data_IF_175906089002
#
_entry.id   IF_175906089002
#
_cell.length_a   1.000
_cell.length_b   1.000
_cell.length_c   1.000
_cell.angle_alpha   90.00
_cell.angle_beta   90.00
_cell.angle_gamma   90.00
#
_symmetry.space_group_name_H-M   'P 1'
#
loop_
_entity.id
_entity.type
_entity.pdbx_description
1 polymer ?
#
# COMPACT_ATOMS: atom_id res chain seq x y z
N UNK A 1 -34.94 -34.52 9.75
CA UNK A 1 -33.92 -34.72 8.84
C UNK A 1 -33.39 -33.46 8.73
N UNK A 2 -32.10 -33.54 9.72
CA UNK A 2 -31.24 -31.88 10.02
C UNK A 2 -30.09 -32.77 9.56
N UNK A 3 -30.17 -32.81 7.82
CA UNK A 3 -28.54 -32.67 7.48
C UNK A 3 -28.14 -31.38 7.24
N UNK A 4 -27.39 -30.98 8.22
CA UNK A 4 -25.99 -30.29 8.29
C UNK A 4 -25.89 -29.04 7.34
N UNK A 5 -26.57 -28.33 7.24
CA UNK A 5 -26.15 -26.91 7.42
C UNK A 5 -24.57 -26.44 7.74
N UNK A 6 -23.85 -27.20 8.72
CA UNK A 6 -22.51 -27.38 8.75
C UNK A 6 -21.33 -27.82 8.16
N UNK A 7 -22.04 -29.14 7.55
CA UNK A 7 -21.26 -29.67 6.09
C UNK A 7 -21.29 -28.67 4.93
N UNK A 8 -21.70 -27.97 4.60
CA UNK A 8 -21.86 -27.51 3.72
C UNK A 8 -20.79 -25.78 4.31
N UNK A 9 -20.72 -25.80 5.29
CA UNK A 9 -19.18 -24.34 5.43
C UNK A 9 -18.49 -24.93 5.73
N UNK A 10 -18.08 -26.24 5.32
CA UNK A 10 -16.75 -27.13 5.95
C UNK A 10 -16.01 -27.43 4.13
N UNK A 11 -17.38 -26.81 3.33
CA UNK A 11 -16.60 -27.23 1.70
C UNK A 11 -15.55 -25.79 1.50
N UNK A 12 -14.28 -26.10 1.18
CA UNK A 12 -13.23 -25.55 0.75
C UNK A 12 -12.54 -24.67 1.71
N UNK A 13 -11.86 -25.10 2.57
CA UNK A 13 -11.06 -24.56 3.89
C UNK A 13 -9.76 -24.20 2.24
N UNK A 14 -9.48 -23.38 2.15
CA UNK A 14 -7.90 -23.03 1.12
C UNK A 14 -7.02 -23.46 2.12
N UNK A 15 -6.77 -24.68 1.10
CA UNK A 15 -5.40 -25.34 1.14
C UNK A 15 -4.07 -24.12 1.84
N UNK A 16 -3.31 -24.16 3.31
CA UNK A 16 -2.13 -23.31 3.41
C UNK A 16 -1.35 -23.20 1.85
N UNK A 17 -0.79 -24.06 1.40
CA UNK A 17 0.12 -24.12 0.22
C UNK A 17 -0.70 -23.30 -0.65
N UNK A 18 -1.87 -23.38 -1.09
CA UNK A 18 -2.04 -22.08 -1.81
C UNK A 18 -2.66 -20.97 -1.55
N UNK A 19 -2.39 -20.51 -0.12
CA UNK A 19 -2.41 -19.11 0.77
C UNK A 19 -1.14 -18.87 0.60
N UNK A 20 -0.21 -19.63 0.61
CA UNK A 20 1.53 -19.34 0.50
C UNK A 20 1.75 -18.55 -1.09
N UNK A 21 1.25 -19.46 -2.34
CA UNK A 21 1.34 -19.66 -3.38
C UNK A 21 0.90 -17.98 -3.52
N UNK A 22 -0.29 -17.71 -3.43
CA UNK A 22 -1.41 -16.37 -3.50
C UNK A 22 -0.54 -15.09 -3.06
N UNK A 23 0.16 -15.10 -1.78
CA UNK A 23 0.62 -14.60 -1.30
C UNK A 23 2.16 -13.87 -1.62
N UNK A 24 3.05 -14.97 -1.87
CA UNK A 24 4.16 -14.56 -3.38
C UNK A 24 4.00 -13.78 -4.38
N UNK A 25 2.65 -14.45 -5.50
CA UNK A 25 1.54 -13.86 -6.53
C UNK A 25 1.93 -12.46 -5.67
N UNK A 26 0.84 -12.08 -4.98
CA UNK A 26 0.23 -10.98 -4.78
C UNK A 26 1.59 -9.92 -4.29
N UNK A 27 2.64 -10.26 -3.92
CA UNK A 27 3.97 -9.63 -3.29
C UNK A 27 4.79 -10.04 -4.44
N UNK A 28 4.86 -10.42 -5.70
CA UNK A 28 5.66 -10.34 -7.35
C UNK A 28 4.51 -9.21 -7.90
N UNK A 29 3.31 -9.33 -7.85
CA UNK A 29 2.62 -8.48 -8.93
C UNK A 29 2.19 -7.05 -8.58
N UNK A 30 2.51 -6.81 -7.07
CA UNK A 30 2.35 -5.63 -6.76
C UNK A 30 3.02 -4.90 -6.40
N UNK A 31 4.25 -5.42 -5.84
CA UNK A 31 5.22 -4.94 -5.18
C UNK A 31 6.84 -5.12 -6.69
N UNK A 32 6.54 -6.21 -6.99
CA UNK A 32 8.29 -6.31 -7.77
C UNK A 32 7.98 -6.10 -9.12
N UNK A 33 6.89 -6.65 -9.68
CA UNK A 33 6.74 -6.66 -11.19
C UNK A 33 6.46 -5.11 -11.11
N UNK A 34 5.89 -4.12 -10.88
CA UNK A 34 5.91 -2.71 -11.39
C UNK A 34 6.95 -2.00 -10.81
N UNK A 35 8.08 -2.35 -9.86
CA UNK A 35 9.18 -1.89 -10.57
C UNK A 35 10.07 -2.43 -11.29
N UNK A 36 9.89 -3.64 -12.14
CA UNK A 36 10.59 -4.12 -13.62
C UNK A 36 10.44 -3.09 -14.27
N UNK A 37 8.75 -3.12 -14.22
CA UNK A 37 8.38 -1.97 -15.30
C UNK A 37 8.90 -0.68 -15.40
N UNK A 38 8.94 -0.05 -13.95
CA UNK A 38 9.66 1.53 -14.09
C UNK A 38 11.34 1.17 -14.63
N UNK A 39 12.03 0.18 -14.28
CA UNK A 39 13.11 -0.11 -14.66
C UNK A 39 13.43 0.34 -16.43
N UNK A 40 12.33 -0.66 -16.77
CA UNK A 40 12.58 -1.03 -17.85
C UNK A 40 12.02 0.47 -19.21
N UNK A 41 11.05 1.09 -18.39
CA UNK A 41 10.42 2.09 -19.48
C UNK A 41 11.13 3.69 -19.39
N UNK A 42 12.14 3.85 -19.72
CA UNK A 42 12.76 4.89 -20.54
C UNK A 42 13.19 6.18 -19.89
N UNK A 43 12.68 6.20 -19.10
CA UNK A 43 13.12 8.04 -18.34
C UNK A 43 15.02 7.45 -17.86
N UNK A 44 15.05 6.61 -17.25
CA UNK A 44 16.86 6.27 -16.67
C UNK A 44 17.47 5.04 -17.36
N UNK A 45 16.53 4.81 -18.81
CA UNK A 45 17.13 3.73 -19.70
C UNK A 45 18.28 4.79 -20.56
N UNK A 46 18.00 5.96 -20.81
CA UNK A 46 19.13 7.19 -21.51
C UNK A 46 20.20 7.40 -20.58
N UNK A 47 19.85 7.62 -18.79
CA UNK A 47 20.79 7.48 -18.09
C UNK A 47 21.79 6.56 -17.17
N UNK A 48 20.90 5.31 -17.88
CA UNK A 48 21.66 3.70 -17.88
C UNK A 48 22.44 3.62 -19.30
N UNK A 49 21.90 4.39 -20.64
CA UNK A 49 22.78 4.35 -21.45
C UNK A 49 23.86 5.09 -21.17
N UNK A 50 23.63 6.46 -20.53
CA UNK A 50 25.02 6.89 -20.20
C UNK A 50 26.15 7.28 -19.22
N UNK A 51 25.41 6.28 -18.30
CA UNK A 51 26.52 5.58 -17.49
C UNK A 51 26.41 4.32 -17.81
N UNK A 52 28.31 4.15 -18.18
CA UNK A 52 28.59 2.59 -19.24
C UNK A 52 28.10 1.14 -18.22
N UNK A 53 27.26 1.09 -16.99
CA UNK A 53 26.73 0.09 -16.50
C UNK A 53 25.60 -0.74 -16.33
N UNK A 54 26.14 -2.00 -16.58
CA UNK A 54 24.74 -3.00 -16.68
C UNK A 54 23.89 -3.08 -15.25
N UNK A 55 23.23 -2.29 -15.06
CA UNK A 55 23.06 -2.70 -13.60
C UNK A 55 21.73 -3.75 -13.43
N UNK A 56 21.87 -4.69 -12.58
CA UNK A 56 20.79 -5.90 -12.53
C UNK A 56 19.96 -5.26 -11.74
N UNK A 57 18.58 -5.11 -12.22
CA UNK A 57 17.13 -4.82 -11.67
C UNK A 57 16.66 -5.72 -11.35
N UNK A 58 16.11 -5.56 -9.84
CA UNK A 58 16.63 -4.63 -8.86
C UNK A 58 17.34 -3.60 -8.42
N UNK A 59 18.72 -3.71 -8.95
CA UNK A 59 19.31 -3.36 -7.33
C UNK A 59 19.92 -2.59 -8.34
N UNK A 60 19.33 -1.11 -8.65
CA UNK A 60 19.70 0.23 -9.09
C UNK A 60 19.71 1.26 -8.08
N UNK A 61 20.94 1.89 -7.99
CA UNK A 61 21.60 2.61 -6.91
C UNK A 61 20.37 3.34 -6.62
N UNK A 62 19.51 4.04 -7.48
CA UNK A 62 18.53 5.67 -7.06
C UNK A 62 17.39 4.52 -6.36
N UNK A 63 17.47 3.34 -6.40
CA UNK A 63 15.97 2.79 -6.17
C UNK A 63 15.89 2.18 -4.49
N UNK A 64 16.32 2.63 -3.80
CA UNK A 64 16.32 1.83 -2.29
C UNK A 64 14.79 3.00 -1.88
N UNK A 65 14.77 3.94 -1.67
CA UNK A 65 13.18 4.29 -1.24
C UNK A 65 12.54 3.58 -2.36
N UNK A 66 12.25 3.27 -3.21
CA UNK A 66 10.99 2.81 -4.40
C UNK A 66 11.26 1.32 -3.89
N UNK A 67 12.29 0.59 -3.96
CA UNK A 67 12.74 -1.05 -3.27
C UNK A 67 11.58 -0.80 -1.70
N UNK A 68 12.18 -0.22 -1.17
CA UNK A 68 10.81 -0.09 0.50
C UNK A 68 9.38 0.20 -0.15
N UNK A 69 9.03 1.32 -0.76
CA UNK A 69 7.27 1.38 -0.87
C UNK A 69 6.98 0.16 -1.62
N UNK A 70 7.48 -0.25 -2.47
CA UNK A 70 7.18 -1.21 -3.25
C UNK A 70 7.39 -2.88 -2.56
N UNK A 71 8.09 -2.81 -1.83
CA UNK A 71 8.00 -3.95 -0.77
C UNK A 71 7.08 -3.68 0.03
N UNK A 72 6.95 -2.65 0.63
CA UNK A 72 5.49 -2.71 1.31
C UNK A 72 3.73 -2.61 1.08
N UNK A 73 4.07 -2.10 -0.12
CA UNK A 73 2.91 -2.02 -1.15
C UNK A 73 2.41 -4.01 -0.89
N UNK A 74 3.69 -4.59 -1.44
CA UNK A 74 3.50 -5.83 -1.91
C UNK A 74 2.88 -6.90 -0.36
N UNK A 75 4.06 -6.71 0.10
CA UNK A 75 3.43 -7.35 1.18
C UNK A 75 2.63 -7.04 2.01
N UNK A 76 2.28 -5.78 2.42
CA UNK A 76 0.63 -5.37 2.68
C UNK A 76 -0.57 -6.33 1.88
N UNK A 77 -0.87 -6.54 0.25
CA UNK A 77 -0.58 -7.55 -0.22
C UNK A 77 -0.95 -9.05 0.26
N UNK A 78 0.55 -9.46 0.44
CA UNK A 78 0.32 -10.62 0.69
C UNK A 78 -0.21 -10.85 2.23
N UNK A 79 0.12 -10.01 3.23
CA UNK A 79 -0.66 -10.29 4.53
C UNK A 79 -2.06 -10.39 4.02
N UNK A 80 -2.55 -9.37 3.10
CA UNK A 80 -4.39 -9.63 3.16
C UNK A 80 -4.80 -10.73 2.20
N UNK A 81 -3.63 -11.62 1.64
CA UNK A 81 -3.98 -13.01 0.93
C UNK A 81 -4.45 -14.03 1.78
N UNK A 82 -4.37 -14.10 3.03
CA UNK A 82 -5.09 -14.40 4.53
C UNK A 82 -6.82 -14.63 4.69
N UNK A 83 -6.70 -13.24 3.85
CA UNK A 83 -8.36 -13.14 4.30
C UNK A 83 -9.13 -14.39 3.05
N UNK A 84 -8.37 -14.66 2.09
CA UNK A 84 -8.90 -15.91 1.47
C UNK A 84 -8.98 -17.48 1.87
N UNK A 85 -8.34 -17.80 2.80
CA UNK A 85 -8.46 -18.56 3.85
C UNK A 85 -9.15 -18.75 4.85
N UNK A 86 -10.18 -17.84 5.29
CA UNK A 86 -11.73 -18.14 5.65
C UNK A 86 -12.05 -17.49 7.48
N UNK A 87 -10.63 -17.63 7.54
CA UNK A 87 -10.02 -17.70 9.31
C UNK A 87 -8.83 -16.59 9.83
N UNK A 88 -9.05 -16.30 10.76
CA UNK A 88 -7.86 -15.32 11.38
C UNK A 88 -6.99 -16.85 11.78
N UNK A 89 -6.76 -17.85 10.62
CA UNK A 89 -5.82 -18.69 11.87
C UNK A 89 -4.80 -18.94 11.63
N UNK A 90 -3.09 -19.25 12.82
CA UNK A 90 -1.83 -18.59 12.78
C UNK A 90 -1.78 -19.19 11.47
N UNK A 91 -2.08 -20.35 11.11
CA UNK A 91 -1.70 -21.35 10.14
C UNK A 91 -1.75 -19.89 8.74
N UNK A 92 -2.97 -19.65 8.51
CA UNK A 92 -2.98 -18.68 7.29
C UNK A 92 -1.81 -17.47 7.08
N UNK A 93 -1.50 -17.09 8.63
CA UNK A 93 -0.32 -16.36 8.87
C UNK A 93 0.65 -16.30 8.38
N UNK A 94 1.21 -18.02 9.13
CA UNK A 94 2.68 -18.18 8.56
C UNK A 94 2.07 -18.68 7.37
N UNK A 95 1.36 -19.07 6.42
CA UNK A 95 1.28 -19.74 4.87
C UNK A 95 2.17 -18.10 4.35
N UNK A 96 1.05 -16.91 4.73
CA UNK A 96 1.35 -15.53 4.04
C UNK A 96 3.33 -15.64 4.21
N UNK A 97 3.67 -15.57 5.60
CA UNK A 97 4.62 -15.29 5.66
C UNK A 97 5.66 -15.77 4.46
N UNK A 98 5.35 -17.18 4.76
CA UNK A 98 6.42 -18.44 3.87
C UNK A 98 6.37 -18.16 2.51
N UNK A 99 4.98 -17.96 1.84
CA UNK A 99 5.14 -17.16 0.45
C UNK A 99 5.59 -15.81 0.12
N UNK A 100 5.48 -14.80 1.12
CA UNK A 100 6.14 -13.89 1.24
C UNK A 100 7.80 -13.62 1.21
N UNK A 101 8.29 -14.84 2.11
CA UNK A 101 9.77 -14.96 2.20
C UNK A 101 10.51 -16.07 1.04
N UNK A 102 9.46 -16.64 0.38
CA UNK A 102 10.32 -17.08 -0.94
C UNK A 102 9.73 -16.14 -2.02
N UNK A 103 9.09 -15.72 -2.10
CA UNK A 103 9.38 -14.60 -2.90
C UNK A 103 10.11 -13.53 -2.85
N UNK A 104 11.03 -13.02 -2.00
CA UNK A 104 11.72 -12.35 -1.82
C UNK A 104 12.76 -12.95 -1.97
N UNK A 105 12.81 -14.40 -1.66
CA UNK A 105 14.58 -14.84 -1.91
C UNK A 105 14.34 -15.05 -3.08
N UNK A 106 13.72 -15.44 -3.83
CA UNK A 106 13.58 -15.56 -5.29
C UNK A 106 14.33 -14.63 -6.38
N UNK A 107 13.35 -13.31 -5.70
CA UNK A 107 13.67 -11.87 -6.48
C UNK A 107 14.90 -11.80 -6.37
N UNK A 108 15.52 -12.17 -4.67
CA UNK A 108 17.03 -11.74 -4.47
C UNK A 108 18.07 -12.58 -5.09
N UNK A 109 17.64 -13.63 -5.44
CA UNK A 109 18.61 -14.63 -6.14
C UNK A 109 18.51 -14.30 -7.49
N UNK A 110 17.50 -13.85 -7.97
CA UNK A 110 17.21 -13.62 -9.42
C UNK A 110 18.34 -12.45 -9.75
N UNK A 111 18.27 -11.35 -8.66
CA UNK A 111 19.56 -10.22 -9.03
C UNK A 111 20.70 -10.84 -8.65
N UNK A 112 20.67 -11.04 -7.68
CA UNK A 112 22.75 -11.92 -7.85
C UNK A 112 23.16 -12.78 -8.54
N UNK A 113 22.17 -13.80 -9.57
CA UNK A 113 22.65 -14.28 -10.85
C UNK A 113 22.52 -12.80 -12.00
N UNK A 114 22.29 -12.11 -11.96
CA UNK A 114 22.22 -11.08 -13.19
C UNK A 114 23.26 -10.50 -12.85
N UNK A 115 23.80 -9.92 -11.28
CA UNK A 115 25.13 -9.42 -11.20
C UNK A 115 25.93 -10.14 -11.61
N UNK A 116 26.02 -11.73 -11.16
CA UNK A 116 27.21 -12.31 -11.58
C UNK A 116 27.33 -13.13 -13.01
N UNK A 117 26.37 -12.18 -14.06
CA UNK A 117 26.26 -13.03 -15.43
C UNK A 117 26.42 -11.41 -15.75
N UNK A 118 26.40 -10.44 -15.52
CA UNK A 118 26.73 -9.07 -15.99
C UNK A 118 28.41 -8.86 -16.30
N UNK A 119 29.00 -8.23 -17.49
CA UNK A 119 29.72 -8.80 -18.07
C UNK A 119 30.68 -7.75 -17.59
N UNK A 120 31.96 -7.94 -16.98
CA UNK A 120 33.69 -7.00 -16.64
C UNK A 120 33.12 -5.27 -16.58
N UNK A 121 32.55 -4.83 -17.59
CA UNK A 121 32.21 -3.58 -17.71
C UNK A 121 31.43 -2.68 -16.69
N UNK A 122 30.36 -4.08 -16.27
CA UNK A 122 29.17 -3.48 -15.26
C UNK A 122 29.81 -3.20 -14.27
N UNK A 123 29.22 -1.72 -13.73
CA UNK A 123 29.71 -0.99 -12.55
C UNK A 123 29.05 -1.83 -11.30
N UNK A 124 29.19 -2.84 -10.93
CA UNK A 124 28.92 -3.61 -9.32
C UNK A 124 28.67 -2.35 -8.28
N UNK A 125 26.95 -2.35 -8.62
CA UNK A 125 27.06 -1.60 -6.86
C UNK A 125 28.34 -2.18 -5.36
N UNK A 126 28.44 -1.09 -4.78
CA UNK A 126 29.41 -1.11 -3.60
C UNK A 126 28.44 -2.40 -2.82
N UNK A 127 29.30 -3.48 -2.16
CA UNK A 127 28.26 -4.10 -1.65
C UNK A 127 27.75 -3.34 -0.31
N UNK A 128 28.27 -2.42 0.32
CA UNK A 128 27.58 -1.51 1.21
C UNK A 128 26.15 -0.78 0.76
N UNK A 129 26.06 -0.59 -0.42
CA UNK A 129 24.78 -0.13 -0.92
C UNK A 129 23.67 -1.68 -1.35
N UNK A 130 24.67 -1.93 -2.26
CA UNK A 130 23.51 -3.48 -2.52
C UNK A 130 22.79 -3.93 -0.80
N UNK A 131 23.91 -3.83 0.17
CA UNK A 131 22.65 -4.37 1.51
C UNK A 131 21.91 -3.51 2.09
N UNK A 132 21.88 -2.38 2.02
CA UNK A 132 20.89 -1.19 2.08
C UNK A 132 20.01 -1.28 1.42
N UNK A 133 19.92 -1.69 -0.30
CA UNK A 133 18.91 -2.17 -1.07
C UNK A 133 18.27 -3.13 -1.02
N UNK A 134 19.23 -4.67 -0.61
CA UNK A 134 18.32 -5.98 -0.19
C UNK A 134 17.94 -5.29 1.52
N UNK A 135 18.44 -4.88 2.10
CA UNK A 135 17.57 -4.36 3.48
C UNK A 135 16.38 -3.71 3.48
N UNK A 136 16.35 -2.82 2.13
CA UNK A 136 15.03 -1.83 2.25
C UNK A 136 14.34 -2.57 1.58
N UNK A 137 14.53 -3.54 0.60
CA UNK A 137 13.30 -4.95 0.32
C UNK A 137 12.49 -5.38 1.21
N UNK A 138 13.22 -6.06 2.13
CA UNK A 138 12.98 -7.36 3.10
C UNK A 138 11.81 -6.35 4.18
N UNK A 139 12.75 -4.91 4.82
CA UNK A 139 12.10 -4.48 5.45
C UNK A 139 10.80 -4.09 5.39
N UNK A 140 10.16 -3.11 4.08
CA UNK A 140 9.24 -2.60 3.31
C UNK A 140 8.11 -3.95 3.00
N UNK A 141 8.90 -5.34 2.50
CA UNK A 141 8.14 -6.43 2.69
C UNK A 141 7.43 -6.87 3.81
N UNK A 142 8.31 -6.66 5.06
CA UNK A 142 7.77 -6.99 6.21
C UNK A 142 7.25 -6.32 7.28
N UNK A 143 7.29 -4.87 7.16
CA UNK A 143 6.21 -4.10 7.59
C UNK A 143 4.99 -3.77 6.49
N UNK A 144 4.71 -4.21 5.76
CA UNK A 144 4.11 -3.98 4.77
C UNK A 144 2.87 -5.13 5.08
N UNK A 145 3.81 -6.56 5.13
CA UNK A 145 3.28 -7.77 5.64
C UNK A 145 2.25 -7.96 6.95
N UNK A 146 2.92 -6.96 8.05
CA UNK A 146 2.50 -6.43 9.40
C UNK A 146 1.37 -5.78 9.27
N UNK A 147 1.34 -4.86 8.51
CA UNK A 147 0.28 -4.00 7.95
C UNK A 147 -1.04 -4.67 7.76
N UNK A 148 -0.78 -5.92 6.54
CA UNK A 148 -1.90 -6.40 5.77
C UNK A 148 -2.70 -7.27 7.39
N UNK A 149 -1.75 -8.27 7.61
CA UNK A 149 -1.93 -8.82 8.74
C UNK A 149 -2.65 -7.97 10.24
N UNK A 150 -2.34 -6.97 10.39
CA UNK A 150 -2.96 -5.93 11.29
C UNK A 150 -4.66 -5.09 10.97
N UNK A 151 -4.29 -5.19 9.40
CA UNK A 151 -5.98 -4.40 9.02
C UNK A 151 -6.69 -5.44 8.97
N UNK A 152 -7.18 -6.62 9.10
CA UNK A 152 -7.83 -7.75 9.29
C UNK A 152 -8.38 -7.45 10.67
N UNK A 153 -7.76 -6.66 11.70
CA UNK A 153 -8.24 -6.34 13.14
C UNK A 153 -9.18 -5.64 13.71
N UNK A 154 -9.98 -4.94 12.51
CA UNK A 154 -10.78 -4.37 12.45
C UNK A 154 -11.11 -2.70 11.70
N UNK A 155 -11.97 -2.16 12.02
CA UNK A 155 -12.00 -0.90 11.20
C UNK A 155 -10.81 0.32 11.46
N UNK A 156 -10.37 0.45 12.68
CA UNK A 156 -9.30 0.98 13.05
C UNK A 156 -8.43 0.41 12.28
N UNK A 157 -7.53 -0.30 12.78
CA UNK A 157 -6.16 -1.08 11.97
C UNK A 157 -6.44 -0.98 10.54
N UNK A 158 -7.77 -1.21 9.72
CA UNK A 158 -7.96 -1.35 8.21
C UNK A 158 -7.59 0.12 8.15
N UNK A 159 -8.07 1.06 8.48
CA UNK A 159 -8.32 2.30 7.97
C UNK A 159 -6.26 3.37 8.63
N UNK A 160 -6.04 2.56 9.77
CA UNK A 160 -4.21 3.13 9.64
C UNK A 160 -3.90 2.43 8.54
N UNK A 161 -4.18 1.28 8.14
CA UNK A 161 -3.24 0.68 7.19
C UNK A 161 -4.01 1.47 5.86
N UNK A 162 -4.85 1.96 5.52
CA UNK A 162 -5.20 3.03 4.44
C UNK A 162 -4.28 4.32 4.58
N UNK A 163 -4.30 4.71 5.51
CA UNK A 163 -3.69 5.76 5.54
C UNK A 163 -1.70 6.04 5.78
N UNK A 164 -1.04 4.95 5.70
CA UNK A 164 -0.15 4.46 5.23
C UNK A 164 -0.03 4.39 4.03
N UNK A 165 -1.30 3.52 3.31
CA UNK A 165 -0.99 3.52 1.54
C UNK A 165 -1.88 5.08 1.16
N UNK A 166 -2.08 5.96 1.46
CA UNK A 166 -2.46 7.20 1.31
C UNK A 166 -0.97 7.85 1.21
N UNK A 167 -0.12 7.56 2.24
CA UNK A 167 1.21 8.59 2.67
C UNK A 167 1.89 7.79 1.23
N UNK A 168 1.97 6.38 0.65
CA UNK A 168 2.54 6.34 -0.39
C UNK A 168 2.39 5.98 -1.93
N UNK A 169 0.66 6.15 -1.66
CA UNK A 169 0.19 6.24 -2.69
C UNK A 169 0.74 6.90 -4.05
N UNK A 170 0.79 8.14 -3.46
CA UNK A 170 1.56 9.05 -4.23
C UNK A 170 3.05 8.74 -5.00
N UNK A 171 3.88 7.82 -4.24
CA UNK A 171 5.29 7.80 -5.18
C UNK A 171 5.13 6.39 -6.11
N UNK A 172 3.81 5.68 -5.26
CA UNK A 172 3.53 4.15 -6.00
C UNK A 172 2.94 4.65 -7.72
N UNK A 173 2.14 5.91 -7.64
CA UNK A 173 1.27 6.68 -8.59
C UNK A 173 2.33 6.85 -9.47
N UNK A 174 3.63 7.51 -9.21
CA UNK A 174 4.45 8.10 -9.81
C UNK A 174 4.95 7.11 -10.64
N UNK A 175 5.45 6.14 -10.15
CA UNK A 175 6.42 4.74 -10.33
C UNK A 175 5.64 4.14 -11.66
N UNK A 176 4.36 3.53 -11.37
CA UNK A 176 3.27 2.74 -11.81
C UNK A 176 3.00 3.10 -12.75
N UNK A 177 2.43 4.06 -13.30
CA UNK A 177 0.78 4.44 -13.61
C UNK A 177 1.82 6.06 -14.65
N UNK A 178 2.30 6.73 -14.08
CA UNK A 178 2.53 8.20 -14.50
C UNK A 178 3.85 7.80 -15.51
N UNK A 179 5.13 7.53 -15.13
CA UNK A 179 6.25 7.16 -15.84
C UNK A 179 6.34 6.24 -16.99
N UNK A 180 5.44 4.80 -17.28
CA UNK A 180 5.05 4.42 -17.96
C UNK A 180 4.10 4.99 -19.40
N UNK A 181 2.92 6.14 -18.53
CA UNK A 181 2.21 6.69 -19.72
C UNK A 181 3.29 7.70 -19.72
N UNK A 182 3.88 8.21 -19.61
CA UNK A 182 4.37 9.65 -19.69
C UNK A 182 5.99 8.39 -21.08
N UNK A 183 6.16 7.96 -20.85
CA UNK A 183 6.98 7.30 -22.06
C UNK A 183 6.43 6.38 -23.13
N UNK A 184 5.08 6.18 -23.05
CA UNK A 184 4.20 6.07 -24.26
C UNK A 184 3.47 6.89 -25.12
N UNK A 185 3.22 8.07 -23.85
CA UNK A 185 2.77 9.44 -24.80
C UNK A 185 4.12 10.43 -25.45
N UNK A 186 5.55 10.55 -24.70
CA UNK A 186 6.36 11.39 -25.34
C UNK A 186 6.47 10.78 -26.92
N UNK A 187 6.41 9.67 -26.68
CA UNK A 187 6.72 9.28 -28.81
C UNK A 187 5.58 9.68 -29.64
N UNK A 188 4.51 10.30 -29.22
CA UNK A 188 3.42 10.90 -29.95
C UNK A 188 3.82 12.57 -30.14
N UNK A 189 3.94 12.85 -31.30
CA UNK A 189 4.14 14.52 -31.16
C UNK A 189 3.04 15.26 -31.57
N UNK A 190 1.68 15.28 -30.52
CA UNK A 190 0.78 16.02 -30.67
C UNK A 190 -1.03 16.53 -29.89
N UNK A 191 -0.22 15.37 -28.40
CA UNK A 191 -1.65 15.38 -27.75
C UNK A 191 -1.33 15.99 -25.90
N UNK A 192 -0.51 16.52 -25.79
CA UNK A 192 0.41 16.92 -24.64
C UNK A 192 -0.37 17.95 -23.79
N UNK A 193 -2.01 18.58 -24.28
CA UNK A 193 -3.08 19.60 -23.77
C UNK A 193 -3.86 18.65 -22.75
N UNK A 194 -4.28 17.28 -23.11
CA UNK A 194 -5.74 17.16 -22.68
C UNK A 194 -4.78 15.92 -21.74
N UNK A 195 -3.80 15.22 -21.51
CA UNK A 195 -3.44 14.24 -20.70
C UNK A 195 -2.55 14.53 -19.19
N UNK A 196 -2.20 15.80 -19.30
CA UNK A 196 -1.65 16.83 -18.59
C UNK A 196 -3.02 17.12 -17.24
N UNK A 197 -4.19 17.39 -17.94
CA UNK A 197 -4.82 17.43 -17.04
C UNK A 197 -5.65 16.04 -16.42
N UNK A 198 -6.25 15.22 -17.16
CA UNK A 198 -6.25 13.82 -16.99
C UNK A 198 -5.17 13.17 -15.40
N UNK A 199 -3.71 13.31 -15.96
CA UNK A 199 -2.26 13.20 -14.94
C UNK A 199 -2.34 13.47 -13.41
N UNK A 200 -3.13 15.22 -13.79
CA UNK A 200 -3.43 15.27 -12.32
C UNK A 200 -4.20 14.86 -11.29
N UNK A 201 -5.22 14.92 -12.08
CA UNK A 201 -6.02 14.32 -11.58
C UNK A 201 -6.67 12.92 -10.77
N UNK A 202 -5.39 11.81 -11.40
CA UNK A 202 -4.91 11.13 -10.66
C UNK A 202 -3.85 11.14 -9.67
N UNK A 203 -2.97 12.37 -9.65
CA UNK A 203 -2.18 12.75 -8.55
C UNK A 203 -3.33 13.05 -7.14
N UNK A 204 -4.62 13.25 -7.08
CA UNK A 204 -5.21 13.16 -6.56
C UNK A 204 -5.43 12.09 -5.31
N UNK A 205 -5.28 10.97 -6.36
CA UNK A 205 -5.71 9.19 -5.57
C UNK A 205 -6.08 9.32 -4.13
N UNK A 206 -4.34 9.67 -3.68
CA UNK A 206 -4.10 9.78 -2.36
C UNK A 206 -5.23 10.36 -1.66
N UNK A 207 -5.86 11.55 -2.11
CA UNK A 207 -6.60 11.97 -0.76
C UNK A 207 -7.84 11.25 -0.69
N UNK A 208 -8.59 10.54 -1.85
CA UNK A 208 -9.80 9.84 -1.91
C UNK A 208 -9.57 8.38 -0.80
N UNK A 209 -8.09 8.04 -0.82
CA UNK A 209 -7.94 6.84 0.03
C UNK A 209 -7.62 6.91 1.15
N UNK A 210 -6.91 8.57 1.74
CA UNK A 210 -7.13 8.98 2.96
C UNK A 210 -8.27 9.02 3.46
N UNK A 211 -9.51 10.23 2.62
CA UNK A 211 -10.62 10.18 2.99
C UNK A 211 -11.32 9.01 2.97
N UNK A 212 -11.36 8.04 2.66
CA UNK A 212 -12.05 6.28 2.97
C UNK A 212 -11.37 5.91 4.54
N UNK A 213 -10.15 6.44 4.33
CA UNK A 213 -9.55 5.80 5.77
C UNK A 213 -10.08 6.39 7.07
N UNK A 214 -10.37 8.05 6.86
CA UNK A 214 -10.55 8.54 8.06
C UNK A 214 -12.34 8.21 8.19
N UNK A 215 -13.35 7.45 7.19
CA UNK A 215 -14.68 7.55 6.70
C UNK A 215 -14.09 6.05 7.61
N UNK A 216 -13.65 5.30 7.37
CA UNK A 216 -13.89 3.79 7.72
C UNK A 216 -13.82 3.65 9.25
N UNK A 217 -12.25 4.50 9.91
CA UNK A 217 -12.27 4.99 11.30
C UNK A 217 -13.33 5.19 11.73
N UNK A 218 -14.06 5.87 11.42
CA UNK A 218 -15.12 7.26 12.03
C UNK A 218 -16.59 7.03 11.59
N UNK A 219 -16.47 6.22 10.65
CA UNK A 219 -18.36 5.57 10.47
C UNK A 219 -18.90 5.01 12.02
N UNK A 220 -18.36 4.33 13.10
CA UNK A 220 -18.69 3.92 14.16
C UNK A 220 -17.64 3.23 15.29
N UNK A 221 -17.49 3.52 16.62
CA UNK A 221 -18.50 5.01 17.16
C UNK A 221 -18.10 5.59 17.32
N UNK A 222 -18.51 6.83 17.79
CA UNK A 222 -17.64 8.30 17.48
C UNK A 222 -16.72 8.48 17.99
N UNK A 223 -16.61 7.90 19.17
CA UNK A 223 -14.72 8.01 19.46
C UNK A 223 -14.13 7.79 19.14
N UNK A 224 -13.80 6.61 18.00
CA UNK A 224 -13.17 6.37 17.11
C UNK A 224 -12.78 7.42 16.46
N UNK A 225 -13.39 9.05 16.02
CA UNK A 225 -12.86 10.16 15.60
C UNK A 225 -11.73 10.84 16.29
N UNK A 226 -11.34 10.26 17.43
CA UNK A 226 -10.11 10.61 18.08
C UNK A 226 -8.72 10.48 17.60
N UNK A 227 -9.39 9.41 16.80
CA UNK A 227 -8.11 8.60 16.16
C UNK A 227 -7.64 9.05 14.64
N UNK A 228 -8.72 10.34 14.63
CA UNK A 228 -8.76 10.39 12.97
C UNK A 228 -7.10 11.39 12.98
N UNK A 229 -6.28 12.20 13.89
CA UNK A 229 -5.11 12.82 14.09
C UNK A 229 -4.22 12.14 13.60
N UNK A 230 -4.30 10.93 14.23
CA UNK A 230 -3.16 9.96 14.52
C UNK A 230 -3.37 9.12 12.63
N UNK A 231 -4.48 9.07 12.03
CA UNK A 231 -4.76 8.55 10.55
C UNK A 231 -3.43 9.34 10.03
N UNK A 232 -3.69 10.67 10.16
CA UNK A 232 -3.19 11.86 9.36
C UNK A 232 -1.74 11.87 9.64
N UNK A 233 -1.61 11.85 10.73
CA UNK A 233 0.22 11.66 11.31
C UNK A 233 0.63 10.74 11.02
N UNK A 234 0.40 9.40 10.48
CA UNK A 234 0.61 8.36 9.93
C UNK A 234 0.70 8.55 8.57
N UNK A 235 0.00 9.08 7.77
CA UNK A 235 -0.06 8.87 5.95
C UNK A 235 1.07 10.75 6.05
N UNK A 236 1.22 11.46 6.85
CA UNK A 236 2.62 12.44 6.97
C UNK A 236 3.47 11.86 6.85
N UNK A 237 3.80 10.55 7.63
CA UNK A 237 5.34 10.22 8.13
C UNK A 237 5.20 8.97 7.46
N UNK A 238 4.29 8.20 6.83
CA UNK A 238 4.56 7.00 6.01
C UNK A 238 5.40 6.82 4.78
N UNK A 239 6.02 7.99 4.09
CA UNK A 239 6.98 8.35 3.45
C UNK A 239 8.67 8.37 3.89
N UNK A 240 8.74 9.06 5.05
CA UNK A 240 10.11 9.30 5.96
C UNK A 240 10.70 7.43 5.84
N UNK A 241 10.41 6.71 6.27
CA UNK A 241 11.15 5.29 6.21
C UNK A 241 11.92 4.94 4.81
N UNK A 242 11.51 5.13 3.98
CA UNK A 242 11.94 5.08 2.24
C UNK A 242 13.04 5.97 2.32
N UNK A 243 12.25 7.32 2.38
CA UNK A 243 13.44 8.74 1.94
C UNK A 243 14.66 8.50 3.47
N UNK A 244 14.59 7.95 4.77
CA UNK A 244 15.90 7.76 5.44
C UNK A 244 16.62 6.67 4.57
N UNK A 245 16.17 5.53 4.27
CA UNK A 245 17.02 4.65 3.35
C UNK A 245 17.70 4.71 2.38
N UNK A 246 16.99 5.95 1.57
CA UNK A 246 17.91 6.40 0.42
C UNK A 246 18.60 7.46 0.99
N UNK A 247 18.88 8.22 1.74
CA UNK A 247 19.28 8.57 2.69
C UNK A 247 21.01 8.33 3.16
N UNK A 248 20.82 7.03 3.47
CA UNK A 248 21.23 6.11 4.13
C UNK A 248 22.18 5.64 3.14
N UNK A 249 21.64 5.04 1.49
CA UNK A 249 22.27 4.96 0.50
C UNK A 249 22.80 5.68 0.26
N UNK A 250 22.90 7.53 0.20
CA UNK A 250 23.67 8.25 -0.49
C UNK A 250 24.79 8.15 1.04
N UNK A 251 24.74 8.14 1.40
CA UNK A 251 25.76 8.38 2.97
C UNK A 251 26.92 7.86 2.58
N UNK A 252 26.64 6.17 1.98
CA UNK A 252 27.48 5.18 2.12
C UNK A 252 28.33 5.60 0.51
N UNK A 253 27.03 5.96 -0.19
CA UNK A 253 27.94 6.44 -2.08
C UNK A 253 28.59 7.74 -1.51
N UNK A 254 28.20 8.91 -1.17
CA UNK A 254 28.81 10.17 -1.16
C UNK A 254 29.92 10.16 0.29
N UNK A 255 30.21 9.31 0.62
CA UNK A 255 30.51 9.14 2.31
C UNK A 255 32.08 10.43 1.98
N UNK A 256 32.64 10.62 0.65
CA UNK A 256 33.75 11.41 0.67
C UNK A 256 33.03 12.77 0.18
N UNK A 257 31.57 13.34 -0.26
CA UNK A 257 31.38 14.29 -0.53
C UNK A 257 30.16 15.10 0.35
N UNK A 258 30.65 15.69 1.37
CA UNK A 258 29.91 16.48 2.78
C UNK A 258 28.77 17.13 1.93
N UNK A 259 29.04 17.98 0.95
CA UNK A 259 27.97 18.87 0.31
C UNK A 259 27.10 18.04 -0.35
N UNK A 260 27.15 17.09 -0.56
CA UNK A 260 26.21 16.23 -1.74
C UNK A 260 25.05 15.73 -0.02
N UNK A 261 25.73 15.28 0.57
CA UNK A 261 25.16 14.75 1.92
C UNK A 261 23.84 16.08 2.42
N UNK A 262 24.48 16.65 2.77
CA UNK A 262 23.97 17.78 3.24
C UNK A 262 22.64 18.44 2.25
N UNK A 263 22.37 18.06 1.37
CA UNK A 263 21.69 18.72 0.27
C UNK A 263 20.85 17.47 0.07
N UNK A 264 20.76 16.13 0.53
CA UNK A 264 20.30 14.93 0.43
C UNK A 264 19.03 15.55 2.08
N UNK A 265 19.77 15.95 2.91
CA UNK A 265 19.56 15.97 4.04
C UNK A 265 18.22 16.71 4.23
N UNK A 266 18.56 17.92 3.68
CA UNK A 266 17.86 19.40 3.34
C UNK A 266 16.52 19.44 2.30
N UNK A 267 16.89 18.40 1.74
CA UNK A 267 15.68 17.57 0.60
C UNK A 267 14.65 16.72 1.49
N UNK A 268 15.33 15.98 2.87
CA UNK A 268 14.56 14.88 3.47
C UNK A 268 13.58 16.14 4.16
N UNK A 269 13.80 17.15 5.21
CA UNK A 269 13.51 17.85 5.81
C UNK A 269 12.59 18.64 5.40
N UNK A 270 12.68 19.19 3.84
CA UNK A 270 11.90 20.06 2.78
C UNK A 270 10.43 19.26 2.51
N UNK A 271 10.87 17.90 2.34
CA UNK A 271 10.07 16.78 2.13
C UNK A 271 8.81 16.64 3.64
N UNK A 272 9.24 17.01 4.17
CA UNK A 272 8.44 17.18 5.90
C UNK A 272 7.73 18.14 5.78
N UNK A 273 8.17 19.34 5.21
CA UNK A 273 7.21 20.33 5.33
C UNK A 273 5.90 20.88 4.86
N UNK A 274 4.51 21.43 5.43
CA UNK A 274 3.58 21.64 5.01
C UNK A 274 3.58 21.89 3.17
N UNK A 275 4.44 22.71 3.59
CA UNK A 275 4.64 23.55 1.90
C UNK A 275 4.82 22.35 0.62
N UNK A 276 5.63 21.06 1.05
CA UNK A 276 5.98 19.88 -0.09
C UNK A 276 4.95 19.49 0.13
N UNK A 277 4.32 19.06 1.46
CA UNK A 277 3.06 17.99 1.32
C UNK A 277 1.65 17.97 1.11
N UNK A 278 1.41 19.00 -0.05
CA UNK A 278 0.09 19.62 -0.75
C UNK A 278 -1.10 19.47 0.40
N UNK A 279 -0.52 20.27 1.53
CA UNK A 279 -1.66 20.52 2.58
C UNK A 279 -3.07 20.29 2.43
N UNK A 280 -3.20 21.01 1.54
CA UNK A 280 -4.78 21.53 0.64
C UNK A 280 -5.55 20.05 0.83
N UNK A 281 -4.46 18.86 0.17
CA UNK A 281 -5.26 17.71 -0.15
C UNK A 281 -5.72 17.21 1.26
N UNK A 282 -4.77 17.14 2.18
CA UNK A 282 -5.11 16.81 3.65
C UNK A 282 -6.77 17.42 3.97
N UNK A 283 -6.64 18.85 3.88
CA UNK A 283 -8.12 19.64 4.00
C UNK A 283 -8.91 19.24 3.20
N UNK A 284 -9.28 18.41 2.48
CA UNK A 284 -10.33 18.09 1.31
C UNK A 284 -10.30 16.70 1.44
N UNK A 285 -9.49 15.70 2.03
CA UNK A 285 -9.65 14.17 2.21
C UNK A 285 -10.56 14.11 3.49
N UNK A 286 -9.70 15.60 4.67
CA UNK A 286 -10.88 15.53 5.72
C UNK A 286 -12.36 16.35 5.86
N UNK A 287 -12.46 16.93 4.63
CA UNK A 287 -13.81 16.95 4.81
C UNK A 287 -14.41 16.15 4.06
N UNK A 288 -14.00 15.85 2.71
CA UNK A 288 -14.68 14.26 2.41
C UNK A 288 -15.11 13.06 3.48
N UNK A 289 -14.02 13.33 4.09
CA UNK A 289 -14.25 12.13 5.39
C UNK A 289 -15.62 12.76 6.29
N UNK A 290 -15.37 13.99 6.30
CA UNK A 290 -16.97 14.61 7.13
C UNK A 290 -17.94 13.84 6.44
N UNK A 291 -18.15 14.22 5.18
CA UNK A 291 -19.29 14.45 4.55
C UNK A 291 -19.58 12.31 3.96
N UNK A 292 -18.91 11.81 4.35
CA UNK A 292 -18.82 10.42 4.55
C UNK A 292 -19.43 9.93 5.69
N UNK A 293 -19.00 10.32 6.54
CA UNK A 293 -18.93 9.81 7.86
C UNK A 293 -20.21 10.00 8.21
N UNK A 294 -20.88 11.47 8.30
CA UNK A 294 -22.35 11.71 8.45
C UNK A 294 -22.84 10.97 7.52
N UNK A 295 -23.00 10.76 6.24
CA UNK A 295 -23.74 10.02 5.24
C UNK A 295 -24.08 8.39 5.92
N UNK A 296 -23.04 8.00 5.84
CA UNK A 296 -22.92 6.32 6.21
C UNK A 296 -23.94 6.12 7.75
N UNK A 297 -23.75 7.52 9.09
CA UNK A 297 -24.35 7.30 10.02
C UNK A 297 -25.57 8.03 9.94
N UNK A 298 -25.92 8.70 8.78
CA UNK A 298 -27.41 9.29 8.46
C UNK A 298 -28.21 7.82 7.76
N UNK A 299 -27.72 7.46 7.18
CA UNK A 299 -28.08 5.50 6.13
C UNK A 299 -28.65 4.34 6.94
N UNK A 300 -27.76 4.33 7.99
CA UNK A 300 -28.04 3.49 8.96
C UNK A 300 -28.46 3.78 9.90
N UNK A 301 -29.47 5.17 10.13
CA UNK A 301 -30.20 5.05 11.09
C UNK A 301 -31.58 5.17 10.50
N UNK A 302 -31.68 5.31 9.32
CA UNK A 302 -33.18 5.22 8.38
C UNK A 302 -32.97 3.49 8.04
N UNK A 303 -32.04 2.45 7.82
CA UNK A 303 -32.25 1.35 7.66
C UNK A 303 -32.49 0.48 8.46
N UNK A 304 -32.64 0.98 9.86
CA UNK A 304 -33.54 -0.06 11.34
C UNK A 304 -35.09 -0.16 10.96
N UNK A 305 -35.66 -0.72 10.44
CA UNK A 305 -36.85 -0.90 10.78
C UNK A 305 -36.53 -1.35 12.49
N UNK A 306 -37.58 -0.58 13.52
CA UNK A 306 -37.37 -1.07 14.98
C UNK A 306 -38.36 -2.83 15.04
N UNK A 307 -37.49 -3.62 14.51
CA UNK A 307 -38.31 -5.01 14.71
C UNK A 307 -38.97 -5.40 16.18
N UNK A 308 -38.40 -4.74 17.10
CA UNK A 308 -38.39 -4.40 18.62
C UNK A 308 -39.49 -3.74 19.34
N UNK A 309 -39.96 -3.30 18.51
CA UNK A 309 -41.84 -2.93 18.56
C UNK A 309 -42.70 -4.26 18.57
N UNK A 310 -43.20 -5.10 19.89
CA UNK A 310 -44.30 -5.87 20.08
C UNK A 310 -44.97 -5.22 19.59
N UNK A 311 -45.86 -5.49 18.43
CA UNK A 311 -47.46 -4.87 17.91
C UNK A 311 -47.84 -5.15 19.19
N UNK A 312 -48.67 -3.81 19.71
CA UNK A 312 -49.25 -4.17 20.74
C UNK A 312 -50.22 -5.38 21.32
N UNK A 313 -50.63 -5.77 21.90
CA UNK A 313 -51.55 -6.96 22.50
C UNK A 313 -52.64 -6.49 21.50
N UNK A 314 -52.91 -7.51 20.40
CA UNK A 314 -54.68 -7.13 19.38
C UNK A 314 -56.01 -7.38 20.50
N UNK A 315 -56.19 -6.52 21.47
CA UNK A 315 -57.05 -6.30 22.28
C UNK A 315 -57.98 -7.43 21.92
N UNK A 316 -58.18 -8.71 22.44
CA UNK A 316 -59.06 -9.66 22.40
C UNK A 316 -60.65 -8.86 22.80
N UNK A 317 -61.65 -8.46 21.80
CA UNK A 317 -63.32 -8.00 21.83
C UNK A 317 -63.50 -9.46 22.45
N UNK A 318 -63.44 -9.45 23.68
CA UNK A 318 -64.53 -10.15 24.37
C UNK A 318 -65.93 -9.20 24.65
N UNK A 319 -66.97 -9.20 24.22
CA UNK A 319 -68.09 -8.62 24.15
C UNK A 319 -68.74 -9.86 23.96
N UNK A 320 -69.06 -10.68 24.73
CA UNK A 320 -70.07 -11.97 25.75
C UNK A 320 -71.17 -10.60 26.08
N UNK A 321 -72.78 -10.75 25.33
CA UNK A 321 -73.48 -9.88 26.62
C UNK A 321 -74.81 -9.21 25.59
N UNK A 322 -75.52 -10.07 24.66
CA UNK A 322 -76.85 -9.46 24.90
C UNK A 322 -78.08 -10.83 25.18
N UNK A 323 -78.72 -10.72 25.82
CA UNK A 323 -79.89 -11.69 26.02
C UNK A 323 -81.28 -11.06 25.70
#
# INVERSE_FOLDING_TARGET
MVISVERMQRGLAVPTVAIAAIAAAAWWIVGYLPWILTGLNGSDVTYLLETDGAMALPLYEYGTRMLFDFGLIGGLAAGLARILGGVQSRQAMVATLVGLAASVAVMLLQSYVALQLADDSAETPDGGVLTVLMGACVLGSLAGWGLGVVAVRGAVWFGLTLSVLAGLGTSWYWGVVRRPLDAILDGSDGSAGTVTSAVEAVGWVWVGVLAAALVVIGARPVQRLAVWPLAILISWFAYAPGALLGLLSSEIRYADDPELLESVWEWFWQGMTPTWRAWVGYAIAVALAVAGTVTVRYLTRLGVPDRSRPDPPSGSVSALGRQ
#
